data_IF_836199139450
#
_entry.id   IF_836199139450
#
_cell.length_a   1.000
_cell.length_b   1.000
_cell.length_c   1.000
_cell.angle_alpha   90.00
_cell.angle_beta   90.00
_cell.angle_gamma   90.00
#
_symmetry.space_group_name_H-M   'P 1'
#
loop_
_entity.id
_entity.type
_entity.pdbx_description
1 polymer ?
#
# COMPACT_ATOMS: atom_id res chain seq x y z
N UNK A 1 -13.33 -31.76 41.70
CA UNK A 1 -12.76 -30.31 41.08
C UNK A 1 -14.55 -30.05 41.01
N UNK A 2 -14.73 -28.67 41.97
CA UNK A 2 -16.15 -28.03 41.92
C UNK A 2 -16.74 -27.61 40.68
N UNK A 3 -17.88 -27.97 39.98
CA UNK A 3 -18.41 -28.07 38.78
C UNK A 3 -18.23 -26.45 38.67
N UNK A 4 -18.71 -25.57 39.85
CA UNK A 4 -18.95 -24.39 40.12
C UNK A 4 -17.81 -23.62 39.64
N UNK A 5 -16.23 -24.18 39.81
CA UNK A 5 -15.28 -23.46 39.63
C UNK A 5 -15.01 -23.95 38.15
N UNK A 6 -15.58 -24.92 37.30
CA UNK A 6 -15.62 -25.13 35.75
C UNK A 6 -16.28 -24.03 35.26
N UNK A 7 -17.48 -24.17 35.93
CA UNK A 7 -18.42 -23.45 35.23
C UNK A 7 -17.64 -21.34 35.15
N UNK A 8 -16.96 -21.38 36.23
CA UNK A 8 -16.71 -19.91 36.96
C UNK A 8 -15.55 -19.46 35.41
N UNK A 9 -14.08 -20.64 35.63
CA UNK A 9 -13.30 -20.98 34.30
C UNK A 9 -13.79 -20.49 32.69
N UNK A 10 -15.19 -21.25 32.33
CA UNK A 10 -15.21 -21.55 31.54
C UNK A 10 -16.02 -19.70 31.03
N UNK A 11 -16.95 -19.30 31.47
CA UNK A 11 -17.32 -18.03 31.51
C UNK A 11 -16.71 -17.06 31.64
N UNK A 12 -15.70 -16.91 32.11
CA UNK A 12 -14.14 -16.41 31.51
C UNK A 12 -13.66 -16.17 30.47
N UNK A 13 -13.29 -17.39 30.18
CA UNK A 13 -12.83 -17.37 28.90
C UNK A 13 -13.69 -17.03 27.84
N UNK A 14 -14.79 -17.67 27.75
CA UNK A 14 -15.96 -17.08 26.65
C UNK A 14 -15.97 -15.36 26.61
N UNK A 15 -15.94 -14.56 27.73
CA UNK A 15 -15.97 -13.10 28.27
C UNK A 15 -14.62 -12.59 27.66
N UNK A 16 -13.68 -13.15 27.91
CA UNK A 16 -12.36 -12.61 27.26
C UNK A 16 -12.55 -12.93 25.67
N UNK A 17 -12.80 -13.96 25.32
CA UNK A 17 -12.78 -13.92 23.78
C UNK A 17 -13.66 -13.07 23.30
N UNK A 18 -14.97 -13.40 23.70
CA UNK A 18 -15.43 -11.93 23.29
C UNK A 18 -14.93 -10.44 23.15
N UNK A 19 -14.39 -10.10 23.98
CA UNK A 19 -13.71 -8.96 23.89
C UNK A 19 -12.47 -8.80 23.02
N UNK A 20 -11.88 -10.04 22.35
CA UNK A 20 -10.98 -10.16 21.89
C UNK A 20 -11.63 -9.96 20.77
N UNK A 21 -12.42 -10.40 20.34
CA UNK A 21 -13.06 -10.68 18.98
C UNK A 21 -13.41 -9.26 18.51
N UNK A 22 -14.04 -8.47 18.90
CA UNK A 22 -14.56 -7.00 19.02
C UNK A 22 -13.19 -6.12 18.60
N UNK A 23 -12.36 -6.31 19.78
CA UNK A 23 -11.25 -5.54 19.48
C UNK A 23 -10.29 -5.86 17.92
N UNK A 24 -10.56 -7.02 17.90
CA UNK A 24 -10.06 -7.71 16.65
C UNK A 24 -10.68 -7.40 14.94
N UNK A 25 -12.09 -7.03 15.07
CA UNK A 25 -13.18 -6.46 14.61
C UNK A 25 -12.47 -5.03 13.90
N UNK A 26 -12.78 -4.37 15.01
CA UNK A 26 -12.27 -2.97 15.74
C UNK A 26 -11.45 -2.40 14.68
N UNK A 27 -10.23 -3.27 15.09
CA UNK A 27 -8.36 -2.81 14.51
C UNK A 27 -9.06 -3.05 12.80
N UNK A 28 -9.64 -4.30 12.13
CA UNK A 28 -10.01 -4.70 10.39
C UNK A 28 -10.46 -3.59 10.78
N UNK A 29 -11.58 -3.13 10.89
CA UNK A 29 -11.83 -1.65 10.24
C UNK A 29 -11.21 -0.54 9.97
N UNK A 30 -10.42 -0.34 10.81
CA UNK A 30 -9.63 0.85 10.66
C UNK A 30 -8.17 0.62 10.31
N UNK A 31 -8.03 -0.72 9.74
CA UNK A 31 -7.12 -0.89 8.64
C UNK A 31 -7.47 -0.84 7.70
N UNK A 32 -9.02 -1.20 7.37
CA UNK A 32 -10.01 -1.32 6.09
C UNK A 32 -9.98 0.44 5.66
N UNK A 33 -10.39 1.31 6.80
CA UNK A 33 -10.67 2.78 6.54
C UNK A 33 -9.12 3.05 6.06
N UNK A 34 -7.89 2.99 6.37
CA UNK A 34 -6.53 3.60 6.43
C UNK A 34 -6.48 3.32 4.46
N UNK A 35 -6.82 1.36 4.15
CA UNK A 35 -6.65 1.44 3.09
C UNK A 35 -7.21 2.32 1.21
N UNK A 36 -8.60 2.31 2.10
CA UNK A 36 -9.77 3.05 1.50
C UNK A 36 -8.72 4.87 1.25
N UNK A 37 -8.72 5.19 1.97
CA UNK A 37 -8.09 6.33 2.30
C UNK A 37 -6.92 6.65 1.66
N UNK A 38 -6.00 5.79 1.39
CA UNK A 38 -4.98 5.76 0.30
C UNK A 38 -4.98 5.13 -1.08
N UNK A 39 -5.95 4.67 -0.70
CA UNK A 39 -6.48 4.03 -2.53
C UNK A 39 -7.28 5.50 -3.07
N UNK A 40 -7.86 6.16 -2.55
CA UNK A 40 -8.80 7.23 -3.09
C UNK A 40 -7.99 8.15 -3.25
N UNK A 41 -6.97 8.54 -2.70
CA UNK A 41 -5.83 9.23 -2.70
C UNK A 41 -4.31 9.01 -4.02
N UNK A 42 -4.50 7.88 -4.15
CA UNK A 42 -4.06 7.14 -5.06
C UNK A 42 -4.59 7.43 -6.65
N UNK A 43 -5.50 6.93 -6.62
CA UNK A 43 -6.77 7.13 -7.39
C UNK A 43 -7.07 8.82 -8.26
N UNK A 44 -7.08 9.71 -6.71
CA UNK A 44 -6.68 11.41 -7.16
C UNK A 44 -5.65 11.79 -7.76
N UNK A 45 -4.42 11.02 -7.18
CA UNK A 45 -3.23 11.50 -8.04
C UNK A 45 -3.18 10.63 -9.66
N UNK A 46 -3.42 9.31 -9.83
CA UNK A 46 -3.60 8.65 -11.00
C UNK A 46 -4.60 9.76 -12.21
N UNK A 47 -5.82 9.82 -11.45
CA UNK A 47 -6.79 10.90 -12.69
C UNK A 47 -5.72 12.13 -13.40
N UNK A 48 -4.94 12.79 -12.48
CA UNK A 48 -4.14 14.11 -12.68
C UNK A 48 -3.22 13.36 -14.07
N UNK A 49 -2.43 12.14 -14.35
CA UNK A 49 -1.56 11.38 -14.40
C UNK A 49 -2.14 12.00 -16.45
N UNK A 50 -1.15 12.36 -17.48
CA UNK A 50 -1.55 12.78 -18.61
C UNK A 50 -2.03 10.97 -19.40
N UNK A 51 -2.63 10.85 -20.09
CA UNK A 51 -3.08 9.98 -20.62
C UNK A 51 -1.66 8.75 -20.71
N UNK A 52 -1.00 9.86 -21.77
CA UNK A 52 0.54 8.85 -22.12
C UNK A 52 1.37 8.62 -21.21
N UNK A 53 1.17 9.04 -19.54
CA UNK A 53 1.95 8.04 -19.14
C UNK A 53 1.32 6.58 -18.60
N UNK A 54 -0.32 7.05 -18.78
CA UNK A 54 -0.85 5.76 -17.71
C UNK A 54 -0.33 4.51 -19.39
N UNK A 55 -0.42 4.64 -20.25
CA UNK A 55 0.48 3.74 -21.37
C UNK A 55 1.77 3.48 -21.16
N UNK A 56 1.48 1.93 -20.70
CA UNK A 56 3.16 1.85 -20.87
C UNK A 56 4.34 2.08 -21.72
N UNK A 57 4.87 3.37 -21.65
CA UNK A 57 5.42 4.02 -22.36
C UNK A 57 6.75 4.61 -21.03
N UNK A 58 8.14 4.23 -22.19
CA UNK A 58 9.55 4.62 -21.16
C UNK A 58 9.92 6.04 -21.63
N UNK A 59 9.25 6.98 -22.59
CA UNK A 59 9.40 8.38 -23.03
C UNK A 59 8.47 9.17 -23.50
N UNK A 60 8.82 10.17 -23.12
CA UNK A 60 7.28 11.41 -23.59
C UNK A 60 7.40 11.30 -25.51
N UNK A 61 6.44 11.45 -25.86
CA UNK A 61 6.49 11.42 -27.36
C UNK A 61 6.47 13.31 -28.05
N UNK A 62 6.91 13.80 -28.97
CA UNK A 62 6.71 15.60 -29.38
C UNK A 62 5.28 15.67 -29.88
N UNK A 63 4.48 14.49 -30.11
CA UNK A 63 2.72 14.76 -30.93
C UNK A 63 2.25 14.86 -28.96
N UNK A 64 2.27 14.25 -28.30
CA UNK A 64 1.73 14.75 -27.06
C UNK A 64 1.37 16.55 -26.75
N UNK A 65 2.88 16.73 -26.99
CA UNK A 65 3.01 18.61 -26.83
C UNK A 65 2.03 18.96 -27.66
N UNK A 66 1.40 18.60 -28.77
CA UNK A 66 0.65 19.60 -29.61
C UNK A 66 -0.58 19.14 -29.49
N UNK A 67 -1.13 18.62 -28.68
CA UNK A 67 -2.60 18.56 -28.50
C UNK A 67 -2.99 19.14 -27.15
N UNK A 68 -2.37 20.37 -26.61
CA UNK A 68 -2.91 21.57 -25.85
C UNK A 68 -3.37 21.20 -24.22
N UNK A 69 -3.27 20.11 -24.03
CA UNK A 69 -3.87 19.61 -22.54
C UNK A 69 -3.18 18.98 -22.39
N UNK A 70 -1.65 18.93 -22.05
CA UNK A 70 -0.77 18.33 -21.67
C UNK A 70 -0.29 19.24 -20.25
N UNK A 71 -0.22 19.17 -19.09
CA UNK A 71 0.22 19.62 -17.71
C UNK A 71 1.68 19.54 -18.30
N UNK A 72 1.96 20.99 -17.65
CA UNK A 72 3.60 21.46 -18.00
C UNK A 72 4.35 20.31 -17.32
N UNK A 73 5.67 20.28 -17.52
CA UNK A 73 7.39 19.39 -16.85
C UNK A 73 6.50 19.90 -15.71
N UNK A 74 6.53 20.96 -15.42
CA UNK A 74 6.36 21.12 -13.39
C UNK A 74 5.34 20.09 -13.08
N UNK A 75 4.06 20.72 -13.29
CA UNK A 75 3.12 19.79 -12.66
C UNK A 75 3.06 18.79 -12.82
N UNK A 76 3.64 17.75 -13.88
CA UNK A 76 4.15 16.22 -14.07
C UNK A 76 4.95 15.88 -13.22
N UNK A 77 6.60 16.74 -13.19
CA UNK A 77 7.23 16.58 -11.80
C UNK A 77 6.43 16.88 -10.38
N UNK A 78 6.42 18.05 -9.96
CA UNK A 78 4.87 17.77 -8.65
C UNK A 78 3.53 16.34 -8.55
N UNK A 79 2.92 15.95 -9.65
CA UNK A 79 2.41 15.01 -9.11
C UNK A 79 2.79 13.57 -8.94
N UNK A 80 4.19 13.65 -9.40
CA UNK A 80 5.63 12.37 -9.45
C UNK A 80 6.31 12.49 -8.20
N UNK A 81 6.29 13.59 -7.66
CA UNK A 81 6.58 13.82 -6.12
C UNK A 81 5.46 13.78 -5.41
N UNK A 82 4.15 13.82 -5.25
CA UNK A 82 3.23 13.28 -4.99
C UNK A 82 3.01 12.04 -4.50
N UNK A 83 2.97 11.07 -5.47
CA UNK A 83 2.94 9.95 -5.72
C UNK A 83 3.76 9.40 -4.66
N UNK A 84 5.61 9.36 -5.08
CA UNK A 84 6.37 9.15 -4.57
C UNK A 84 6.24 9.58 -2.54
N UNK A 85 5.94 10.49 -2.48
CA UNK A 85 5.82 10.80 -1.35
C UNK A 85 4.09 9.83 -0.45
N UNK A 86 3.92 10.03 -1.09
CA UNK A 86 2.00 9.01 -1.04
C UNK A 86 2.33 7.47 -1.01
N UNK A 87 3.71 7.06 -1.70
CA UNK A 87 4.04 5.68 -1.45
C UNK A 87 5.01 5.56 -0.54
N UNK A 88 6.01 6.59 0.09
CA UNK A 88 6.71 6.58 1.27
C UNK A 88 5.52 6.63 2.26
N UNK A 89 4.83 7.04 2.59
CA UNK A 89 3.88 7.00 3.47
C UNK A 89 2.76 5.99 3.61
N UNK A 90 2.82 5.49 2.80
CA UNK A 90 2.06 3.60 2.58
C UNK A 90 3.33 2.84 2.95
N UNK A 91 4.34 2.95 2.69
CA UNK A 91 5.45 2.33 3.43
C UNK A 91 5.47 2.30 5.05
N UNK A 92 5.19 3.38 5.18
CA UNK A 92 5.36 3.54 6.88
C UNK A 92 4.11 3.30 7.27
N UNK A 93 3.12 3.29 6.80
CA UNK A 93 1.62 2.54 7.31
C UNK A 93 1.80 0.94 7.22
N UNK A 94 2.40 0.57 6.41
CA UNK A 94 2.73 -1.02 6.25
C UNK A 94 3.51 -1.19 7.74
N UNK A 95 4.99 -0.66 8.00
CA UNK A 95 5.58 -0.81 9.15
C UNK A 95 4.61 -0.82 10.61
N UNK A 96 3.67 0.45 11.15
CA UNK A 96 3.05 0.56 11.79
C UNK A 96 1.59 -0.16 11.63
N UNK A 97 1.78 -1.42 10.94
CA UNK A 97 0.79 -2.78 10.92
C UNK A 97 -0.81 -2.00 10.90
N UNK A 98 -0.93 -0.87 9.58
CA UNK A 98 -2.04 -0.35 9.38
C UNK A 98 -2.58 -0.82 7.68
N UNK A 99 -2.07 -1.43 7.23
CA UNK A 99 -1.95 -2.47 5.97
C UNK A 99 -2.20 -3.71 6.27
N UNK A 100 -3.26 -4.66 5.51
CA UNK A 100 -3.27 -5.88 5.38
C UNK A 100 -2.14 -6.40 4.93
N UNK A 101 -1.52 -7.83 4.41
CA UNK A 101 -0.56 -8.41 3.97
C UNK A 101 -1.04 -9.11 2.55
N UNK A 102 -2.27 -8.68 2.26
CA UNK A 102 -2.44 -8.46 0.85
C UNK A 102 -2.58 -7.01 -0.25
N UNK A 103 -2.99 -6.20 0.29
CA UNK A 103 -2.96 -4.76 -0.01
C UNK A 103 -1.89 -4.28 0.04
N UNK A 104 -0.86 -4.55 0.61
CA UNK A 104 0.60 -4.62 0.89
C UNK A 104 1.43 -5.15 -0.40
N UNK A 105 0.77 -5.85 -0.91
CA UNK A 105 1.49 -7.13 -1.88
C UNK A 105 1.13 -6.10 -2.96
N UNK A 106 -0.06 -6.05 -3.53
CA UNK A 106 -0.22 -4.93 -4.48
C UNK A 106 0.21 -3.31 -4.63
N UNK A 107 0.28 -3.04 -3.26
CA UNK A 107 0.79 -1.66 -3.56
C UNK A 107 2.76 -1.66 -4.00
N UNK A 108 2.96 -2.36 -2.86
CA UNK A 108 4.29 -2.54 -3.54
C UNK A 108 4.77 -3.09 -4.76
N UNK A 109 3.91 -3.67 -5.90
CA UNK A 109 3.67 -4.30 -7.21
C UNK A 109 3.25 -2.73 -7.90
N UNK A 110 2.64 -2.09 -7.85
CA UNK A 110 2.33 -0.84 -8.41
C UNK A 110 3.59 0.29 -7.97
N UNK A 111 3.97 0.33 -7.06
CA UNK A 111 5.17 1.51 -6.59
C UNK A 111 6.08 0.80 -7.21
N UNK A 112 6.41 -0.31 -7.76
CA UNK A 112 7.90 -1.28 -8.41
C UNK A 112 7.35 -0.80 -9.75
N UNK A 113 6.44 -0.98 -10.55
CA UNK A 113 6.15 -0.47 -11.37
C UNK A 113 5.80 0.80 -11.89
N UNK A 114 5.46 1.80 -10.98
CA UNK A 114 5.68 3.16 -11.77
C UNK A 114 6.67 3.67 -11.45
N UNK A 115 7.53 3.18 -9.98
CA UNK A 115 9.01 3.79 -10.27
C UNK A 115 9.95 3.34 -11.24
N UNK A 116 9.96 2.37 -12.28
CA UNK A 116 10.43 1.98 -13.40
C UNK A 116 9.96 2.64 -14.63
N UNK A 117 8.82 3.29 -14.82
CA UNK A 117 8.14 3.74 -15.76
C UNK A 117 8.12 5.56 -15.99
N UNK A 118 8.37 5.91 -17.30
CA UNK A 118 8.41 7.23 -17.38
C UNK A 118 6.84 7.72 -16.92
N UNK A 119 6.52 9.07 -15.94
CA UNK A 119 7.42 10.05 -15.97
C UNK A 119 8.20 10.05 -14.38
N UNK A 120 7.36 8.90 -13.40
CA UNK A 120 7.64 8.84 -12.52
C UNK A 120 8.90 8.41 -11.91
N UNK A 121 9.73 7.38 -12.72
CA UNK A 121 11.13 7.01 -12.84
C UNK A 121 12.44 8.36 -12.87
N UNK A 122 11.81 9.42 -13.44
CA UNK A 122 12.73 10.36 -13.86
C UNK A 122 12.71 11.02 -12.58
N UNK A 123 11.44 11.61 -11.98
CA UNK A 123 11.17 12.09 -10.73
C UNK A 123 12.19 11.32 -9.46
N UNK A 124 12.29 9.87 -9.57
CA UNK A 124 12.69 8.87 -8.93
C UNK A 124 13.97 9.10 -8.70
N UNK A 125 14.70 9.21 -9.49
CA UNK A 125 16.35 8.97 -9.78
C UNK A 125 16.28 10.60 -9.41
N UNK A 126 15.93 11.53 -9.72
CA UNK A 126 15.76 13.27 -9.51
C UNK A 126 16.42 12.96 -8.03
N UNK A 127 15.23 12.48 -7.00
CA UNK A 127 15.39 12.62 -5.91
C UNK A 127 16.16 11.70 -5.18
N UNK A 128 16.56 10.84 -5.59
CA UNK A 128 17.19 9.32 -4.74
C UNK A 128 18.82 10.05 -4.95
N UNK A 129 19.17 10.55 -5.87
CA UNK A 129 20.52 11.25 -5.97
C UNK A 129 20.62 12.28 -5.49
N UNK A 130 19.88 13.60 -5.60
CA UNK A 130 19.33 14.52 -4.69
C UNK A 130 19.90 14.70 -3.23
N UNK A 131 20.48 13.62 -2.76
CA UNK A 131 21.08 13.20 -1.27
C UNK A 131 22.18 14.34 -1.47
N UNK A 132 22.22 15.13 -0.95
CA UNK A 132 23.54 16.38 -1.39
C UNK A 132 24.53 16.60 0.29
N UNK A 133 25.78 15.70 -0.05
CA UNK A 133 26.34 15.43 1.14
C UNK A 133 26.50 16.19 1.93
N UNK A 134 26.71 18.18 1.76
CA UNK A 134 26.57 19.08 3.05
C UNK A 134 25.37 19.45 3.32
N UNK A 135 24.78 18.60 3.51
CA UNK A 135 23.19 19.32 4.30
C UNK A 135 22.82 17.98 5.02
N UNK A 136 23.00 17.61 6.49
CA UNK A 136 22.80 16.57 7.01
C UNK A 136 20.84 17.10 7.55
N UNK A 137 20.60 16.76 6.11
CA UNK A 137 18.86 16.21 6.07
C UNK A 137 18.91 14.44 6.43
N UNK A 138 17.60 13.94 6.79
CA UNK A 138 17.39 12.48 7.16
C UNK A 138 16.68 12.45 5.52
N UNK A 139 17.28 11.34 4.75
CA UNK A 139 17.23 11.00 3.84
C UNK A 139 16.18 10.86 3.51
N UNK A 140 15.83 11.43 2.47
CA UNK A 140 14.24 11.44 2.35
C UNK A 140 13.68 9.66 0.94
N UNK A 141 12.54 9.83 1.67
CA UNK A 141 12.19 8.18 0.67
C UNK A 141 12.87 7.30 1.33
N UNK A 142 13.53 7.28 1.84
CA UNK A 142 14.35 5.95 3.12
C UNK A 142 13.89 4.63 2.58
N UNK A 143 12.25 4.67 3.18
CA UNK A 143 11.61 3.31 2.65
C UNK A 143 11.65 3.07 1.18
N UNK A 144 11.06 3.85 0.06
CA UNK A 144 11.23 3.62 -1.22
C UNK A 144 12.33 2.59 -1.88
N UNK A 145 13.65 3.35 -1.11
CA UNK A 145 15.14 2.98 -1.19
C UNK A 145 15.39 1.51 -0.58
N UNK A 146 14.55 1.20 0.47
CA UNK A 146 14.59 -0.49 0.71
C UNK A 146 13.61 -1.04 -0.17
N UNK A 147 12.63 -0.60 -0.65
CA UNK A 147 11.72 -1.26 -1.78
C UNK A 147 12.54 -1.74 -2.80
N UNK A 148 13.28 -0.71 -3.73
CA UNK A 148 13.97 -0.64 -4.70
C UNK A 148 14.76 -1.69 -4.55
N UNK A 149 15.58 -1.53 -3.69
CA UNK A 149 17.09 -2.88 -2.90
C UNK A 149 16.29 -4.07 -2.98
N UNK A 150 15.46 -4.38 -2.35
CA UNK A 150 15.02 -5.61 -1.93
C UNK A 150 13.86 -6.36 -3.15
N UNK A 151 13.89 -5.39 -4.53
CA UNK A 151 12.62 -5.84 -5.31
C UNK A 151 10.94 -6.15 -5.17
N UNK A 152 11.42 -4.97 -4.09
CA UNK A 152 9.71 -5.51 -3.33
C UNK A 152 9.10 -6.63 -2.58
N UNK A 153 10.41 -7.28 -2.33
CA UNK A 153 10.16 -8.76 -1.13
C UNK A 153 10.31 -8.44 0.11
N UNK A 154 10.51 -6.91 0.43
CA UNK A 154 10.63 -6.51 1.88
C UNK A 154 9.74 -6.41 2.49
N UNK A 155 9.25 -6.83 3.44
CA UNK A 155 8.14 -5.99 4.63
C UNK A 155 8.05 -5.40 5.41
N UNK A 156 8.09 -4.01 5.80
CA UNK A 156 7.93 -3.34 6.78
C UNK A 156 7.59 -4.20 7.90
N UNK A 157 7.08 -4.58 8.08
CA UNK A 157 5.78 -4.99 9.10
C UNK A 157 6.71 -5.65 9.60
N UNK A 158 7.65 -6.03 11.23
CA UNK A 158 7.89 -6.27 11.86
C UNK A 158 7.56 -7.12 12.85
N UNK A 159 5.99 -7.02 12.90
CA UNK A 159 5.12 -7.80 13.89
C UNK A 159 5.18 -9.53 13.06
N UNK A 160 5.05 -10.48 14.33
CA UNK A 160 5.51 -11.93 14.20
C UNK A 160 3.75 -12.12 13.64
N UNK A 161 3.66 -13.63 13.61
CA UNK A 161 2.77 -14.14 12.36
C UNK A 161 1.27 -14.04 13.45
N UNK A 162 1.65 -14.40 14.66
CA UNK A 162 0.17 -14.10 15.44
C UNK A 162 -0.31 -12.52 16.07
N UNK A 163 1.27 -12.02 16.23
CA UNK A 163 0.50 -10.18 16.38
C UNK A 163 -0.42 -9.83 15.36
N UNK A 164 0.12 -10.27 13.95
CA UNK A 164 -0.51 -9.57 12.39
C UNK A 164 -1.70 -10.29 12.51
N UNK A 165 -2.14 -11.87 12.98
CA UNK A 165 -3.43 -12.26 13.29
C UNK A 165 -4.40 -11.13 14.04
N UNK A 166 -3.83 -11.08 15.35
CA UNK A 166 -4.44 -10.22 16.15
C UNK A 166 -5.23 -8.81 16.15
N UNK A 167 -3.41 -8.13 15.09
CA UNK A 167 -4.14 -6.61 14.51
C UNK A 167 -4.85 -6.62 12.94
N UNK A 168 -5.58 -8.15 12.59
CA UNK A 168 -6.25 -8.48 11.40
C UNK A 168 -5.85 -8.02 9.95
N UNK A 169 -4.06 -8.10 10.43
CA UNK A 169 -3.67 -7.77 8.83
C UNK A 169 -3.36 -9.13 8.17
N UNK A 170 -3.74 -10.09 8.63
CA UNK A 170 -3.83 -11.58 8.07
C UNK A 170 -5.54 -11.82 7.68
N UNK A 171 -5.93 -11.90 6.29
CA UNK A 171 -7.23 -12.47 6.14
C UNK A 171 -7.36 -13.65 6.95
N UNK A 172 -8.48 -13.71 7.43
CA UNK A 172 -8.91 -14.69 7.84
C UNK A 172 -9.22 -15.81 6.89
N UNK A 173 -9.02 -17.02 7.79
CA UNK A 173 -9.34 -18.49 6.35
C UNK A 173 -10.61 -18.69 5.46
N UNK A 174 -11.54 -17.50 6.07
CA UNK A 174 -12.20 -17.32 4.71
C UNK A 174 -11.97 -16.29 3.73
N UNK A 175 -11.00 -15.93 3.51
CA UNK A 175 -10.47 -15.63 1.55
C UNK A 175 -10.06 -16.27 0.91
N UNK A 176 -10.18 -17.77 1.37
CA UNK A 176 -10.12 -18.82 0.82
C UNK A 176 -11.33 -19.17 -0.12
N UNK A 177 -12.24 -18.68 0.23
CA UNK A 177 -13.66 -18.59 -0.53
C UNK A 177 -13.48 -18.01 -1.54
N UNK A 178 -13.69 -16.42 -1.14
CA UNK A 178 -13.75 -15.70 -2.17
C UNK A 178 -12.28 -15.58 -3.71
N UNK A 179 -11.15 -16.11 -3.18
CA UNK A 179 -10.09 -16.32 -4.36
C UNK A 179 -11.36 -17.39 -5.34
N UNK A 180 -11.78 -17.98 -4.94
CA UNK A 180 -13.14 -19.00 -5.82
C UNK A 180 -13.95 -18.42 -6.52
N UNK A 181 -15.05 -17.50 -6.05
CA UNK A 181 -15.33 -16.69 -6.27
C UNK A 181 -15.61 -15.81 -7.78
N UNK A 182 -14.99 -15.22 -7.80
CA UNK A 182 -14.03 -14.72 -9.08
C UNK A 182 -13.12 -15.39 -9.99
N UNK A 183 -14.30 -16.28 -10.77
CA UNK A 183 -13.73 -16.51 -12.22
C UNK A 183 -14.57 -15.70 -12.91
N UNK A 184 -13.67 -14.71 -13.39
CA UNK A 184 -14.11 -13.93 -14.57
C UNK A 184 -14.37 -14.94 -15.90
N UNK A 185 -15.52 -15.47 -16.27
CA UNK A 185 -15.91 -16.04 -17.49
C UNK A 185 -16.26 -14.93 -18.63
N UNK A 186 -14.73 -15.06 -19.08
CA UNK A 186 -14.72 -13.85 -20.07
C UNK A 186 -15.66 -14.74 -21.84
N UNK A 187 -17.02 -14.66 -21.73
CA UNK A 187 -17.84 -15.40 -22.36
C UNK A 187 -19.39 -14.46 -22.42
N UNK A 188 -19.09 -13.50 -23.00
CA UNK A 188 -20.29 -13.14 -23.55
C UNK A 188 -19.82 -12.09 -24.80
N UNK A 189 -20.32 -12.16 -26.16
CA UNK A 189 -20.15 -11.66 -26.90
C UNK A 189 -20.74 -10.38 -27.71
#
# INVERSE_FOLDING_TARGET
MDYALLGAIIAFVVFIGGIMHRSVEGRREAVRQSELFYLQHYWAIMYEFPSGALVDRMSPRPEDAILGELLTDEEIRKLCLLYLRLSEDECELRRRGAVSDETWKQWVLGMRHHMARWPVRNAWYEVRDSSHPDIPHKPQFEHLRQVEAHGGRYDFCSMNVIRRAWHGLRPGWWWRWWRHGVRWDGSER
#
